data_IF_793605046156
#
_entry.id   IF_793605046156
#
_cell.length_a   1.000
_cell.length_b   1.000
_cell.length_c   1.000
_cell.angle_alpha   90.00
_cell.angle_beta   90.00
_cell.angle_gamma   90.00
#
_symmetry.space_group_name_H-M   'P 1'
#
loop_
_entity.id
_entity.type
_entity.pdbx_description
1 polymer ?
#
# COMPACT_ATOMS: atom_id res chain seq x y z
N UNK A 1 -1.56 -10.56 -10.81
CA UNK A 1 -3.51 -10.42 -10.72
C UNK A 1 -4.04 -8.80 -10.44
N UNK A 2 -4.61 -8.47 -10.83
CA UNK A 2 -5.38 -7.50 -10.87
C UNK A 2 -6.91 -7.96 -10.27
N UNK A 3 -7.42 -7.73 -8.88
CA UNK A 3 -8.74 -8.13 -8.11
C UNK A 3 -9.54 -7.00 -8.60
N UNK A 4 -10.43 -7.89 -8.52
CA UNK A 4 -11.96 -7.68 -8.67
C UNK A 4 -11.84 -5.77 -7.94
N UNK A 5 -11.86 -4.59 -8.53
CA UNK A 5 -12.08 -3.49 -7.78
C UNK A 5 -13.05 -2.47 -8.63
N UNK A 6 -13.43 -0.70 -8.22
CA UNK A 6 -13.88 -0.41 -8.32
C UNK A 6 -13.25 0.45 -9.56
N UNK A 7 -14.18 0.98 -10.98
CA UNK A 7 -12.93 1.63 -11.62
C UNK A 7 -13.02 2.65 -11.34
N UNK A 8 -11.72 3.83 -11.97
CA UNK A 8 -11.24 4.81 -11.88
C UNK A 8 -12.36 5.80 -12.79
N UNK A 9 -11.83 7.16 -13.26
CA UNK A 9 -12.50 8.15 -13.69
C UNK A 9 -12.47 7.67 -15.54
N UNK A 10 -11.99 6.35 -15.74
CA UNK A 10 -11.58 6.34 -17.27
C UNK A 10 -12.66 5.12 -17.42
N UNK A 11 -13.70 4.81 -16.77
CA UNK A 11 -14.55 3.94 -16.71
C UNK A 11 -13.74 2.85 -17.16
N UNK A 12 -12.64 2.58 -16.91
CA UNK A 12 -12.48 1.16 -17.45
C UNK A 12 -12.13 -0.15 -15.88
N UNK A 13 -12.59 -1.18 -15.78
CA UNK A 13 -12.87 -2.30 -15.41
C UNK A 13 -11.48 -3.20 -14.96
N UNK A 14 -10.86 -3.37 -14.20
CA UNK A 14 -9.79 -4.75 -13.89
C UNK A 14 -10.53 -5.78 -15.17
N UNK A 15 -11.57 -6.24 -15.36
CA UNK A 15 -11.92 -7.57 -16.30
C UNK A 15 -11.74 -6.51 -17.29
N UNK A 16 -12.12 -5.95 -17.79
CA UNK A 16 -11.86 -5.43 -19.27
C UNK A 16 -10.22 -5.57 -19.73
N UNK A 17 -9.12 -5.07 -18.94
CA UNK A 17 -7.82 -5.43 -19.04
C UNK A 17 -7.34 -6.83 -18.98
N UNK A 18 -8.22 -7.48 -17.97
CA UNK A 18 -7.62 -9.09 -18.30
C UNK A 18 -8.34 -9.75 -19.15
N UNK A 19 -9.50 -9.17 -19.70
CA UNK A 19 -10.14 -9.63 -21.35
C UNK A 19 -9.30 -9.58 -22.45
N UNK A 20 -8.25 -8.39 -22.40
CA UNK A 20 -7.38 -7.73 -23.62
C UNK A 20 -6.69 -9.01 -24.20
N UNK A 21 -6.56 -8.86 -25.72
CA UNK A 21 -5.61 -9.71 -26.24
C UNK A 21 -4.35 -10.11 -26.02
N UNK A 22 -3.54 -10.95 -25.95
CA UNK A 22 -2.35 -10.88 -25.89
C UNK A 22 -1.30 -9.88 -26.43
N UNK A 23 -1.57 -9.41 -27.46
CA UNK A 23 -1.11 -8.70 -28.45
C UNK A 23 -1.45 -6.80 -27.88
N UNK A 24 -2.13 -6.99 -26.85
CA UNK A 24 -2.24 -5.47 -26.12
C UNK A 24 -1.10 -5.59 -24.92
N UNK A 25 -0.24 -6.57 -24.85
CA UNK A 25 0.55 -6.20 -24.01
C UNK A 25 1.97 -5.61 -24.22
N UNK A 26 2.14 -5.45 -26.03
CA UNK A 26 2.75 -4.81 -26.67
C UNK A 26 2.88 -3.60 -26.52
N UNK A 27 2.14 -2.20 -26.69
CA UNK A 27 1.66 -1.27 -26.36
C UNK A 27 1.93 -0.82 -24.96
N UNK A 28 1.31 -1.78 -24.25
CA UNK A 28 1.28 -1.30 -22.87
C UNK A 28 2.63 -1.78 -22.18
N UNK A 29 3.70 -2.71 -22.50
CA UNK A 29 4.74 -2.46 -21.75
C UNK A 29 5.42 -1.41 -22.34
N UNK A 30 5.21 -0.85 -24.00
CA UNK A 30 5.81 0.33 -24.57
C UNK A 30 5.47 1.58 -23.76
N UNK A 31 4.08 1.51 -23.67
CA UNK A 31 4.02 2.70 -22.32
C UNK A 31 4.23 3.35 -21.04
N UNK A 32 4.41 2.04 -20.32
CA UNK A 32 4.99 1.53 -18.91
C UNK A 32 6.62 2.29 -18.90
N UNK A 33 7.43 1.42 -19.80
CA UNK A 33 8.84 1.25 -20.38
C UNK A 33 9.17 3.16 -20.24
N UNK A 34 8.44 3.82 -20.99
CA UNK A 34 8.26 5.60 -21.40
C UNK A 34 8.12 5.95 -20.13
N UNK A 35 7.16 5.30 -19.49
CA UNK A 35 7.05 6.20 -18.14
C UNK A 35 8.42 5.94 -17.35
N UNK A 36 8.41 4.73 -17.26
CA UNK A 36 10.21 4.53 -16.43
C UNK A 36 11.54 5.17 -17.06
N UNK A 37 11.21 4.96 -17.73
CA UNK A 37 12.82 6.20 -18.52
C UNK A 37 12.69 7.33 -18.91
N UNK A 38 11.44 7.83 -18.92
CA UNK A 38 11.12 9.91 -18.60
C UNK A 38 11.04 10.21 -17.34
N UNK A 39 10.87 8.83 -16.49
CA UNK A 39 10.28 9.67 -14.90
C UNK A 39 8.83 10.59 -14.69
N UNK A 40 7.96 10.11 -15.79
CA UNK A 40 7.02 11.22 -16.00
C UNK A 40 5.70 10.20 -16.53
N UNK A 41 4.61 10.37 -16.17
CA UNK A 41 3.20 9.26 -16.31
C UNK A 41 2.14 10.40 -17.01
N UNK A 42 1.18 9.81 -17.70
CA UNK A 42 -0.10 10.56 -18.48
C UNK A 42 -0.74 11.43 -17.19
N UNK A 43 -0.99 12.87 -17.12
CA UNK A 43 -1.59 13.37 -16.58
C UNK A 43 -2.80 12.57 -15.95
N UNK A 44 -3.70 12.56 -16.81
CA UNK A 44 -5.26 11.44 -16.40
C UNK A 44 -4.99 10.14 -15.71
N UNK A 45 -3.61 10.17 -14.90
CA UNK A 45 -2.90 8.92 -14.30
C UNK A 45 -2.73 10.06 -12.59
N UNK A 46 -2.62 11.03 -12.67
CA UNK A 46 -2.49 11.57 -11.58
C UNK A 46 -4.06 12.62 -11.23
N UNK A 47 -5.07 11.87 -11.89
CA UNK A 47 -6.70 11.96 -11.19
C UNK A 47 -7.14 11.16 -10.47
N UNK A 48 -8.22 11.20 -9.54
CA UNK A 48 -8.35 9.84 -9.12
C UNK A 48 -10.17 10.46 -8.22
N UNK A 49 -11.12 9.50 -8.39
CA UNK A 49 -12.44 10.50 -8.03
C UNK A 49 -11.99 10.03 -6.51
N UNK A 50 -12.86 10.53 -5.72
CA UNK A 50 -12.33 10.19 -4.00
C UNK A 50 -14.11 9.63 -3.84
N UNK A 51 -14.08 8.49 -2.99
CA UNK A 51 -15.18 8.22 -2.33
C UNK A 51 -14.94 8.10 -0.69
N UNK A 52 -16.26 8.71 0.00
CA UNK A 52 -16.01 8.41 1.26
C UNK A 52 -16.61 7.16 1.87
N UNK A 53 -15.94 6.50 2.42
CA UNK A 53 -16.11 5.52 3.00
C UNK A 53 -16.24 5.44 5.10
N UNK A 54 -17.70 5.12 5.10
CA UNK A 54 -18.20 5.60 6.73
C UNK A 54 -17.09 4.51 7.48
N UNK A 55 -16.78 5.04 8.70
CA UNK A 55 -15.75 4.37 9.47
C UNK A 55 -16.49 3.36 10.40
N UNK A 56 -17.87 3.04 10.27
CA UNK A 56 -18.52 2.42 10.87
C UNK A 56 -19.27 3.29 12.60
N UNK A 57 -18.48 3.94 12.83
CA UNK A 57 -18.66 4.75 14.40
C UNK A 57 -18.56 6.30 14.04
N UNK A 58 -19.02 7.59 14.89
CA UNK A 58 -19.02 8.61 14.83
C UNK A 58 -20.48 8.82 14.39
N UNK A 59 -20.20 10.52 14.39
CA UNK A 59 -21.41 10.89 13.47
C UNK A 59 -21.16 10.78 12.11
N UNK A 60 -22.52 10.94 11.18
CA UNK A 60 -22.84 10.82 9.88
C UNK A 60 -22.84 12.08 9.26
N UNK A 61 -22.95 12.99 9.97
CA UNK A 61 -23.00 14.58 9.38
C UNK A 61 -21.40 15.23 9.36
N UNK A 62 -20.33 14.47 10.51
CA UNK A 62 -18.87 14.78 10.43
C UNK A 62 -18.22 14.26 9.14
N UNK A 63 -17.35 14.40 8.65
CA UNK A 63 -16.47 14.46 7.62
C UNK A 63 -15.28 13.69 8.31
N UNK A 64 -14.90 13.84 9.15
CA UNK A 64 -14.21 13.22 10.06
C UNK A 64 -14.12 11.69 10.57
N UNK A 65 -16.19 11.29 10.39
CA UNK A 65 -16.39 9.72 10.27
C UNK A 65 -16.03 9.15 9.45
N UNK A 66 -15.19 9.50 7.99
CA UNK A 66 -15.27 8.99 6.37
C UNK A 66 -13.67 8.60 6.89
N UNK A 67 -13.51 7.84 5.76
CA UNK A 67 -11.92 7.52 5.15
C UNK A 67 -12.75 8.34 3.63
N UNK A 68 -11.53 8.57 3.37
CA UNK A 68 -11.24 8.80 1.72
C UNK A 68 -10.88 7.83 1.43
N UNK A 69 -11.07 7.25 0.04
CA UNK A 69 -10.48 6.08 -0.63
C UNK A 69 -10.70 7.09 -2.19
N UNK A 70 -9.40 6.89 -2.55
CA UNK A 70 -8.98 7.49 -4.26
C UNK A 70 -8.99 6.45 -5.25
N UNK A 71 -9.85 6.49 -6.21
CA UNK A 71 -9.96 5.72 -6.83
C UNK A 71 -9.17 5.95 -8.52
N UNK A 72 -7.67 5.63 -8.77
CA UNK A 72 -7.51 5.88 -9.48
C UNK A 72 -7.50 4.80 -10.98
N UNK A 73 -7.10 5.13 -12.41
CA UNK A 73 -7.29 4.41 -13.22
C UNK A 73 -6.61 3.02 -13.59
N UNK A 74 -7.62 2.07 -13.93
CA UNK A 74 -6.53 0.70 -13.47
C UNK A 74 -5.34 0.07 -14.36
N UNK A 75 -5.04 1.29 -15.22
CA UNK A 75 -4.40 1.28 -15.76
C UNK A 75 -2.60 2.07 -14.93
N UNK A 76 -3.29 3.25 -14.34
CA UNK A 76 -1.96 3.44 -13.11
C UNK A 76 -2.07 2.59 -12.06
N UNK A 77 -2.60 1.72 -11.43
CA UNK A 77 -2.55 0.89 -10.77
C UNK A 77 -1.85 0.14 -11.01
N UNK A 78 -1.64 -0.93 -12.25
CA UNK A 78 -0.82 -1.75 -13.09
C UNK A 78 -0.06 -1.51 -12.91
N UNK A 79 0.38 0.27 -13.04
CA UNK A 79 1.46 0.67 -13.30
C UNK A 79 2.71 0.68 -11.86
N UNK A 80 1.62 1.13 -11.12
CA UNK A 80 1.91 1.13 -9.61
C UNK A 80 2.56 -0.09 -8.82
N UNK A 81 2.02 -1.06 -8.94
CA UNK A 81 2.08 -2.72 -8.73
C UNK A 81 3.29 -3.16 -9.74
N UNK A 82 3.96 -2.61 -10.69
CA UNK A 82 4.94 -2.98 -11.58
C UNK A 82 6.08 -2.45 -10.53
N UNK A 83 5.77 -0.84 -10.21
CA UNK A 83 7.07 -0.45 -9.61
C UNK A 83 6.90 -1.30 -7.88
N UNK A 84 6.22 -1.66 -7.44
CA UNK A 84 6.14 -1.86 -6.09
C UNK A 84 6.92 -3.47 -6.12
N UNK A 85 6.88 -4.46 -7.09
CA UNK A 85 7.07 -5.55 -7.31
C UNK A 85 8.52 -5.43 -7.03
N UNK A 86 9.38 -4.21 -8.51
CA UNK A 86 10.48 -4.24 -8.36
C UNK A 86 11.52 -3.48 -7.09
N UNK A 87 10.80 -2.87 -5.98
CA UNK A 87 10.84 -1.99 -5.05
C UNK A 87 11.29 -3.02 -3.60
N UNK A 88 10.36 -4.05 -3.97
CA UNK A 88 9.65 -4.79 -2.68
C UNK A 88 11.54 -5.56 -1.91
N UNK A 89 11.79 -6.71 -3.12
CA UNK A 89 13.16 -6.75 -2.71
C UNK A 89 14.16 -6.02 -1.94
N UNK A 90 14.08 -4.65 -2.78
CA UNK A 90 15.27 -3.73 -2.26
C UNK A 90 14.98 -3.29 -0.62
N UNK A 91 13.65 -3.06 -0.61
CA UNK A 91 13.10 -2.64 1.05
C UNK A 91 13.32 -3.95 1.81
N UNK A 92 12.96 -4.73 1.62
CA UNK A 92 12.48 -5.74 2.39
C UNK A 92 13.65 -6.79 3.43
N UNK A 93 14.86 -6.06 3.06
CA UNK A 93 16.10 -6.41 3.43
C UNK A 93 16.66 -5.46 4.11
N UNK A 94 15.55 -4.46 4.13
CA UNK A 94 16.74 -3.27 4.94
C UNK A 94 15.10 -2.82 6.32
N UNK A 95 14.12 -3.76 6.61
CA UNK A 95 13.34 -3.77 6.96
C UNK A 95 13.76 -4.31 8.26
N UNK A 96 13.54 -4.06 9.61
CA UNK A 96 13.43 -4.63 10.87
C UNK A 96 13.63 -5.60 11.16
N UNK A 97 13.37 -7.26 11.58
CA UNK A 97 12.96 -8.25 11.75
C UNK A 97 11.42 -8.09 12.08
N UNK A 98 10.94 -7.62 12.99
CA UNK A 98 9.32 -7.56 13.48
C UNK A 98 8.56 -6.27 12.80
N UNK A 99 9.20 -6.04 11.64
CA UNK A 99 8.08 -5.36 10.96
C UNK A 99 7.20 -6.26 10.34
N UNK A 100 6.18 -6.85 10.79
CA UNK A 100 4.80 -7.96 9.94
C UNK A 100 4.19 -7.00 9.06
N UNK A 101 3.73 -5.85 9.17
CA UNK A 101 2.64 -5.24 8.56
C UNK A 101 3.06 -4.76 6.89
N UNK A 102 2.33 -5.22 6.05
CA UNK A 102 2.77 -4.71 4.62
C UNK A 102 4.11 -5.53 4.18
N UNK A 103 4.45 -6.78 5.10
CA UNK A 103 5.61 -7.30 4.55
C UNK A 103 5.19 -8.62 3.72
N UNK A 104 5.84 -8.84 2.77
CA UNK A 104 5.36 -10.60 1.80
C UNK A 104 5.88 -11.62 3.07
N UNK A 105 4.90 -12.57 3.54
CA UNK A 105 5.29 -13.77 3.97
C UNK A 105 5.44 -13.86 5.61
N UNK A 106 4.53 -12.88 6.14
CA UNK A 106 4.79 -11.86 7.64
C UNK A 106 3.30 -11.92 7.55
N UNK A 107 2.58 -12.05 8.95
CA UNK A 107 1.03 -11.81 9.45
C UNK A 107 1.24 -11.05 10.69
N UNK A 108 0.09 -10.44 11.26
CA UNK A 108 -0.10 -10.16 12.52
C UNK A 108 0.16 -11.39 13.77
N UNK A 109 -0.15 -12.57 13.18
CA UNK A 109 -0.26 -13.83 13.83
C UNK A 109 1.20 -13.81 14.42
N UNK A 110 1.99 -13.33 14.15
CA UNK A 110 3.59 -13.30 13.65
C UNK A 110 4.35 -12.55 14.90
N UNK A 111 3.34 -11.59 15.29
CA UNK A 111 3.93 -10.54 16.79
C UNK A 111 2.48 -10.99 17.89
N UNK A 112 1.96 -11.59 17.48
CA UNK A 112 0.81 -12.19 18.36
C UNK A 112 1.94 -13.36 19.24
N UNK A 113 2.53 -14.18 18.50
CA UNK A 113 3.28 -14.71 19.33
C UNK A 113 4.48 -14.34 19.74
N UNK A 114 5.35 -13.50 19.12
CA UNK A 114 6.30 -13.18 19.84
C UNK A 114 5.78 -12.75 21.29
N UNK A 115 4.40 -11.59 20.89
CA UNK A 115 3.99 -11.33 22.74
C UNK A 115 3.66 -12.34 23.68
N UNK A 116 3.09 -13.61 23.20
CA UNK A 116 2.80 -14.40 23.97
C UNK A 116 4.24 -15.17 24.61
N UNK A 117 5.25 -15.34 23.31
CA UNK A 117 5.88 -15.91 24.60
C UNK A 117 6.95 -14.69 25.41
N UNK A 118 7.00 -13.66 25.36
CA UNK A 118 7.36 -12.68 25.94
C UNK A 118 6.85 -12.82 27.60
N UNK A 119 4.96 -13.19 27.52
CA UNK A 119 4.87 -13.10 28.57
C UNK A 119 5.35 -14.38 29.35
N UNK A 120 4.92 -15.45 28.97
CA UNK A 120 5.08 -16.80 29.37
C UNK A 120 6.64 -16.77 29.47
N UNK A 121 7.25 -16.13 28.97
CA UNK A 121 8.74 -16.25 29.54
C UNK A 121 9.32 -15.26 30.73
N UNK A 122 8.19 -14.56 30.88
CA UNK A 122 8.40 -13.99 32.17
C UNK A 122 7.80 -14.00 33.27
N UNK A 123 6.76 -14.74 32.94
CA UNK A 123 5.91 -15.92 34.06
C UNK A 123 6.79 -16.14 34.67
N UNK A 124 7.32 -17.39 33.83
CA UNK A 124 8.32 -18.48 34.58
C UNK A 124 9.30 -17.88 35.26
N UNK A 125 9.72 -16.68 34.72
CA UNK A 125 10.90 -16.16 35.51
C UNK A 125 10.19 -15.06 36.86
N UNK A 126 8.59 -14.68 37.33
CA UNK A 126 8.51 -14.05 38.10
C UNK A 126 8.91 -12.86 38.30
N UNK A 127 8.70 -12.56 36.83
CA UNK A 127 8.87 -11.21 35.90
C UNK A 127 7.95 -10.49 35.74
N UNK A 128 7.70 -9.08 35.50
CA UNK A 128 6.42 -8.43 35.30
C UNK A 128 6.89 -7.91 33.57
N UNK A 129 5.95 -8.17 32.38
CA UNK A 129 5.84 -7.46 31.41
C UNK A 129 4.41 -6.10 30.73
N UNK A 130 5.50 -5.34 30.49
CA UNK A 130 4.79 -4.15 30.31
C UNK A 130 4.61 -4.32 28.89
N UNK A 131 2.99 -3.91 28.03
CA UNK A 131 3.54 -3.95 26.87
C UNK A 131 2.76 -2.02 26.81
N UNK A 132 3.33 -1.65 25.68
CA UNK A 132 2.94 0.11 25.28
C UNK A 132 2.80 -0.21 23.70
N UNK A 133 1.12 0.57 23.52
CA UNK A 133 0.65 0.36 22.13
C UNK A 133 0.82 1.88 21.60
N UNK A 134 1.77 2.06 20.84
CA UNK A 134 0.78 3.69 19.75
C UNK A 134 0.71 3.29 18.49
N UNK A 135 -0.19 4.36 18.40
CA UNK A 135 -1.19 4.71 17.12
C UNK A 135 -0.78 6.23 16.41
N UNK A 136 -0.48 5.76 15.26
CA UNK A 136 -0.38 7.07 14.62
C UNK A 136 -1.59 7.82 13.94
N UNK A 137 -2.09 9.10 14.14
CA UNK A 137 -3.65 9.66 13.58
C UNK A 137 -3.15 10.29 12.06
N UNK A 138 -4.02 9.61 11.50
CA UNK A 138 -3.82 10.31 9.62
C UNK A 138 -2.62 9.93 9.11
N UNK A 139 -1.85 8.67 9.38
CA UNK A 139 0.07 8.32 8.97
C UNK A 139 -0.13 8.46 7.29
N UNK A 140 -1.05 8.25 6.58
CA UNK A 140 -0.53 8.56 5.15
C UNK A 140 -1.41 9.94 5.01
N UNK A 141 -1.84 10.39 5.88
CA UNK A 141 -2.02 11.82 5.38
C UNK A 141 -1.27 12.91 5.70
N UNK A 142 -0.39 12.34 6.55
CA UNK A 142 0.96 13.34 7.32
C UNK A 142 2.28 13.16 7.04
N UNK A 143 2.57 12.23 5.34
CA UNK A 143 3.98 12.13 4.66
C UNK A 143 4.29 13.16 4.56
N UNK A 144 5.83 13.62 4.78
CA UNK A 144 6.51 14.36 4.23
C UNK A 144 7.03 13.98 2.25
N UNK A 145 6.60 13.78 1.23
CA UNK A 145 6.59 13.57 0.69
C UNK A 145 8.18 13.39 0.04
N UNK A 146 9.10 14.92 0.59
CA UNK A 146 10.61 14.75 0.54
C UNK A 146 11.16 13.72 1.04
N UNK A 147 10.25 13.23 2.34
CA UNK A 147 10.89 12.35 3.09
C UNK A 147 10.89 10.64 2.64
N UNK A 148 9.80 10.42 1.89
CA UNK A 148 10.07 9.47 0.98
C UNK A 148 11.07 9.20 -0.12
N UNK A 149 11.01 10.42 -0.78
CA UNK A 149 12.07 10.82 -2.04
C UNK A 149 13.37 10.62 -1.60
N UNK A 150 13.36 11.14 -0.18
CA UNK A 150 15.41 11.03 0.18
C UNK A 150 15.05 9.46 0.47
N UNK A 151 13.98 8.63 1.47
CA UNK A 151 14.13 7.46 1.66
C UNK A 151 14.70 6.50 0.04
N UNK A 152 13.96 6.95 -0.85
CA UNK A 152 14.36 5.93 -1.95
C UNK A 152 15.01 6.34 -2.38
N UNK A 153 15.69 7.24 -2.77
CA UNK A 153 17.14 7.51 -2.92
C UNK A 153 18.45 6.20 -2.44
N UNK A 154 18.13 6.27 -1.40
CA UNK A 154 19.15 5.06 -0.64
C UNK A 154 19.08 4.06 -1.20
N UNK A 155 18.32 3.28 -1.99
CA UNK A 155 18.17 2.43 -2.67
C UNK A 155 18.47 2.10 -4.52
N UNK A 156 19.14 3.54 -5.03
CA UNK A 156 19.81 3.37 -6.00
C UNK A 156 21.14 3.37 -5.55
#
# INVERSE_FOLDING_TARGET
SLNDSAMGEDLVHNKMLRALPPTFLVPLLYLFNRCWESGTVPSAWKSSILVPIYKGKGDRSDPASYRPIALTTCIAKLYEKMIKLRFEPLIDNSLIAEQAGFRKGRSTLDNLIQLDHDIKKAFTRKRVVSAVFFDIKKAYDTLDPFAILRQAHKFN
#
